data_IF_316920186610
#
_entry.id   IF_316920186610
#
_cell.length_a   1.000
_cell.length_b   1.000
_cell.length_c   1.000
_cell.angle_alpha   90.00
_cell.angle_beta   90.00
_cell.angle_gamma   90.00
#
_symmetry.space_group_name_H-M   'P 1'
#
loop_
_entity.id
_entity.type
_entity.pdbx_description
1 polymer ?
#
# COMPACT_ATOMS: atom_id res chain seq x y z
N UNK A 1 2.56 -20.02 1.07
CA UNK A 1 2.47 -20.54 -0.28
C UNK A 1 3.05 -19.83 -1.03
N UNK A 2 3.64 -18.50 -0.87
CA UNK A 2 3.66 -17.35 -1.72
C UNK A 2 5.34 -16.92 -1.27
N UNK A 3 5.81 -17.94 -0.71
CA UNK A 3 7.05 -17.65 0.05
C UNK A 3 8.56 -17.36 -1.20
N UNK A 4 8.11 -18.42 -2.12
CA UNK A 4 8.93 -18.34 -3.72
C UNK A 4 8.93 -17.08 -4.99
N UNK A 5 7.57 -16.34 -4.33
CA UNK A 5 6.70 -15.38 -5.74
C UNK A 5 7.86 -14.19 -5.65
N UNK A 6 7.89 -13.97 -6.75
CA UNK A 6 8.33 -12.65 -6.73
C UNK A 6 7.50 -11.04 -6.64
N UNK A 7 8.12 -9.89 -6.05
CA UNK A 7 7.10 -9.07 -6.15
C UNK A 7 6.24 -8.86 -7.00
N UNK A 8 6.67 -8.81 -8.33
CA UNK A 8 5.94 -8.80 -9.49
C UNK A 8 4.74 -9.73 -9.54
N UNK A 9 4.73 -10.83 -9.27
CA UNK A 9 4.24 -12.01 -9.31
C UNK A 9 3.38 -12.08 -8.32
N UNK A 10 3.66 -11.32 -6.85
CA UNK A 10 2.41 -11.38 -5.78
C UNK A 10 1.83 -10.38 -6.36
N UNK A 11 2.27 -9.07 -6.83
CA UNK A 11 1.36 -7.80 -7.72
C UNK A 11 0.70 -8.53 -8.36
N UNK A 12 0.36 -9.41 -9.59
CA UNK A 12 -0.05 -10.10 -10.30
C UNK A 12 -1.30 -10.89 -9.58
N UNK A 13 -0.95 -11.58 -8.68
CA UNK A 13 -2.33 -12.06 -7.62
C UNK A 13 -3.18 -11.13 -6.90
N UNK A 14 -2.55 -10.19 -6.31
CA UNK A 14 -3.38 -8.74 -5.44
C UNK A 14 -4.10 -8.21 -6.38
N UNK A 15 -4.12 -7.72 -8.11
CA UNK A 15 -4.17 -7.17 -8.87
C UNK A 15 -5.45 -8.09 -9.54
N UNK A 16 -5.36 -10.03 -9.75
CA UNK A 16 -6.56 -10.44 -9.66
C UNK A 16 -7.67 -10.21 -8.64
N UNK A 17 -7.20 -9.98 -7.63
CA UNK A 17 -8.08 -10.20 -6.30
C UNK A 17 -9.12 -8.78 -6.11
N UNK A 18 -8.13 -7.96 -6.60
CA UNK A 18 -8.61 -6.38 -6.93
C UNK A 18 -9.96 -6.45 -8.04
N UNK A 19 -9.65 -6.97 -9.35
CA UNK A 19 -10.36 -7.49 -10.54
C UNK A 19 -11.61 -8.32 -9.95
N UNK A 20 -11.89 -9.17 -9.47
CA UNK A 20 -12.42 -10.00 -8.67
C UNK A 20 -13.35 -9.47 -7.80
N UNK A 21 -12.96 -8.10 -7.04
CA UNK A 21 -13.58 -7.63 -6.08
C UNK A 21 -14.32 -6.79 -6.46
N UNK A 22 -13.96 -6.27 -7.88
CA UNK A 22 -14.77 -5.02 -8.87
C UNK A 22 -16.16 -5.54 -9.63
N UNK A 23 -15.96 -6.75 -9.16
CA UNK A 23 -17.18 -7.26 -10.31
C UNK A 23 -17.74 -8.55 -9.39
N UNK A 24 -17.75 -8.23 -7.94
CA UNK A 24 -18.28 -8.75 -6.84
C UNK A 24 -18.08 -10.93 -7.30
N UNK A 25 -17.28 -11.17 -7.65
CA UNK A 25 -16.72 -12.70 -7.58
C UNK A 25 -16.47 -13.03 -6.30
N UNK A 26 -16.90 -14.46 -6.18
CA UNK A 26 -17.28 -15.01 -5.27
C UNK A 26 -15.68 -15.60 -4.89
N UNK A 27 -15.06 -16.18 -5.94
CA UNK A 27 -13.93 -16.68 -5.84
C UNK A 27 -12.91 -15.96 -6.91
N UNK A 28 -11.45 -15.88 -7.24
CA UNK A 28 -10.26 -15.18 -7.51
C UNK A 28 -10.09 -16.50 -8.88
N UNK A 29 -10.71 -15.85 -9.77
CA UNK A 29 -10.70 -17.45 -10.84
C UNK A 29 -9.39 -16.34 -12.13
N UNK A 30 -9.51 -17.56 -13.10
CA UNK A 30 -8.16 -17.69 -14.12
C UNK A 30 -8.07 -16.15 -15.05
N UNK A 31 -9.34 -16.09 -15.01
CA UNK A 31 -9.58 -14.13 -16.07
C UNK A 31 -9.42 -13.48 -15.08
N UNK A 32 -9.77 -13.45 -13.77
CA UNK A 32 -9.27 -12.36 -12.85
C UNK A 32 -7.27 -12.25 -12.93
N UNK A 33 -6.88 -13.36 -12.53
CA UNK A 33 -5.30 -13.89 -12.69
C UNK A 33 -4.92 -13.43 -14.28
N UNK A 34 -5.47 -13.41 -15.74
CA UNK A 34 -5.28 -12.90 -16.36
C UNK A 34 -5.16 -11.82 -16.32
N UNK A 35 -5.97 -10.93 -15.80
CA UNK A 35 -6.54 -9.42 -16.07
C UNK A 35 -5.00 -8.80 -15.06
N UNK A 36 -4.72 -9.76 -14.09
CA UNK A 36 -3.32 -9.30 -12.79
C UNK A 36 -2.06 -9.21 -14.21
N UNK A 37 -2.26 -10.39 -14.78
CA UNK A 37 -0.86 -10.56 -15.55
C UNK A 37 -0.84 -9.20 -16.73
N UNK A 38 -1.79 -9.34 -17.30
CA UNK A 38 -1.80 -8.24 -18.62
C UNK A 38 -1.77 -6.42 -18.12
N UNK A 39 -1.50 -6.71 -16.67
CA UNK A 39 -1.17 -5.17 -15.57
C UNK A 39 0.24 -5.21 -15.07
N UNK A 40 0.73 -5.96 -14.70
CA UNK A 40 2.35 -6.39 -14.57
C UNK A 40 3.17 -6.85 -15.28
N UNK A 41 2.88 -7.92 -16.23
CA UNK A 41 3.89 -8.64 -17.18
C UNK A 41 3.98 -7.57 -18.33
N UNK A 42 5.35 -7.00 -18.24
CA UNK A 42 5.32 -6.10 -19.75
C UNK A 42 5.95 -7.28 -20.81
N UNK A 43 6.58 -8.26 -20.98
CA UNK A 43 6.40 -9.14 -22.00
C UNK A 43 5.08 -9.79 -22.79
N UNK A 44 4.32 -10.08 -21.30
CA UNK A 44 2.90 -10.57 -22.21
C UNK A 44 2.27 -9.12 -22.87
N UNK A 45 2.36 -8.21 -22.52
CA UNK A 45 1.72 -6.62 -23.04
C UNK A 45 2.26 -6.40 -24.67
N UNK A 46 3.80 -7.11 -24.39
CA UNK A 46 4.54 -6.72 -25.74
C UNK A 46 3.87 -7.68 -27.18
N UNK A 47 3.73 -8.83 -26.50
CA UNK A 47 2.89 -9.91 -27.23
C UNK A 47 1.75 -9.81 -27.99
N UNK A 48 1.21 -9.20 -26.80
CA UNK A 48 -0.62 -8.54 -26.75
C UNK A 48 -1.06 -7.33 -27.81
N UNK A 49 -1.38 -7.42 -28.86
CA UNK A 49 -1.43 -5.99 -29.39
C UNK A 49 -2.71 -5.07 -28.39
N UNK A 50 -2.99 -3.68 -28.85
CA UNK A 50 -4.02 -3.26 -27.87
C UNK A 50 -5.47 -3.27 -27.93
N UNK A 51 -5.62 -3.95 -29.47
CA UNK A 51 -6.87 -4.63 -29.82
C UNK A 51 -7.41 -5.87 -29.45
N UNK A 52 -6.01 -6.94 -28.91
CA UNK A 52 -6.11 -8.24 -28.55
C UNK A 52 -6.34 -7.87 -26.68
N UNK A 53 -5.52 -6.89 -26.26
CA UNK A 53 -5.81 -6.01 -24.54
C UNK A 53 -7.38 -5.91 -24.38
N UNK A 54 -8.11 -4.62 -25.28
CA UNK A 54 -8.87 -4.52 -25.27
C UNK A 54 -10.40 -5.90 -25.36
N UNK A 55 -10.09 -6.62 -26.53
CA UNK A 55 -10.87 -7.80 -26.76
C UNK A 55 -11.28 -8.91 -25.46
N UNK A 56 -9.87 -9.14 -25.21
CA UNK A 56 -9.74 -10.18 -23.58
C UNK A 56 -10.60 -9.31 -22.38
N UNK A 57 -10.53 -8.01 -22.47
CA UNK A 57 -10.99 -7.28 -21.54
C UNK A 57 -12.77 -7.42 -21.62
N UNK A 58 -12.93 -6.94 -22.91
CA UNK A 58 -15.02 -7.50 -23.46
C UNK A 58 -14.73 -8.51 -23.17
N UNK A 59 -14.22 -10.11 -23.71
CA UNK A 59 -14.98 -11.19 -23.27
C UNK A 59 -14.96 -11.22 -22.38
N UNK A 60 -14.19 -11.39 -21.09
CA UNK A 60 -13.97 -11.40 -19.62
C UNK A 60 -15.26 -10.95 -19.04
N UNK A 61 -15.91 -9.43 -19.71
CA UNK A 61 -16.86 -8.57 -19.10
C UNK A 61 -18.20 -9.18 -19.74
N UNK A 62 -18.16 -9.59 -20.69
CA UNK A 62 -19.57 -10.43 -21.77
C UNK A 62 -19.90 -11.77 -21.00
N UNK A 63 -18.63 -12.43 -20.53
CA UNK A 63 -19.17 -13.69 -20.09
C UNK A 63 -19.15 -13.80 -18.50
N UNK A 64 -19.18 -12.55 -17.86
CA UNK A 64 -19.92 -12.24 -16.52
C UNK A 64 -21.76 -12.05 -16.65
N UNK A 65 -22.11 -11.45 -17.79
CA UNK A 65 -23.66 -11.17 -17.67
C UNK A 65 -24.46 -12.08 -17.17
N UNK A 66 -24.27 -13.09 -17.26
CA UNK A 66 -24.52 -14.70 -16.67
C UNK A 66 -24.73 -15.26 -15.19
N UNK A 67 -23.72 -14.27 -14.33
CA UNK A 67 -23.64 -14.71 -13.11
C UNK A 67 -24.27 -13.97 -12.20
N UNK A 68 -25.24 -14.29 -11.58
CA UNK A 68 -26.13 -13.43 -10.74
C UNK A 68 -25.62 -12.46 -9.55
N UNK A 69 -26.58 -11.35 -9.39
CA UNK A 69 -25.92 -10.05 -8.70
C UNK A 69 -25.71 -10.87 -7.10
N UNK A 70 -24.80 -10.60 -6.86
CA UNK A 70 -24.25 -11.02 -5.23
C UNK A 70 -22.74 -9.45 -4.69
N UNK A 71 -24.12 -9.35 -3.67
CA UNK A 71 -23.06 -8.34 -2.58
C UNK A 71 -21.83 -8.38 -2.39
N UNK A 72 -20.37 -8.03 -2.87
CA UNK A 72 -19.44 -8.29 -2.21
C UNK A 72 -18.68 -7.10 -1.10
N UNK A 73 -18.98 -7.80 0.11
CA UNK A 73 -18.24 -7.51 1.14
C UNK A 73 -17.23 -8.62 1.61
N UNK A 74 -16.29 -8.71 1.16
CA UNK A 74 -15.40 -10.00 1.71
C UNK A 74 -13.60 -9.59 1.29
N UNK A 75 -13.42 -9.22 3.04
CA UNK A 75 -12.19 -9.18 3.13
C UNK A 75 -11.16 -10.41 2.66
N UNK A 76 -11.57 -11.09 2.31
CA UNK A 76 -10.67 -12.46 1.96
C UNK A 76 -11.50 -13.50 0.70
N UNK A 77 -11.44 -13.26 -0.68
CA UNK A 77 -11.55 -13.77 -1.56
C UNK A 77 -11.20 -15.11 -1.91
N UNK A 78 -11.16 -16.49 -1.78
CA UNK A 78 -10.68 -17.46 -2.17
C UNK A 78 -10.47 -17.77 -3.28
N UNK A 79 -8.80 -18.30 -3.85
CA UNK A 79 -8.69 -18.96 -4.77
C UNK A 79 -9.33 -19.99 -5.62
N UNK A 80 -10.09 -19.69 -6.74
CA UNK A 80 -10.58 -21.35 -7.50
C UNK A 80 -10.09 -21.90 -7.62
N UNK A 81 -10.15 -23.67 -8.09
CA UNK A 81 -9.77 -24.54 -7.81
C UNK A 81 -8.71 -24.52 -9.31
N UNK A 82 -9.33 -24.00 -10.04
CA UNK A 82 -7.71 -23.65 -11.76
C UNK A 82 -7.44 -22.85 -10.93
N UNK A 83 -7.55 -21.68 -10.68
CA UNK A 83 -6.22 -20.93 -10.13
C UNK A 83 -5.39 -21.07 -9.16
N UNK A 84 -5.63 -21.93 -8.38
CA UNK A 84 -4.73 -23.06 -7.72
C UNK A 84 -4.10 -23.95 -8.38
N UNK A 85 -4.95 -24.53 -9.19
CA UNK A 85 -4.18 -25.15 -10.05
C UNK A 85 -3.36 -25.10 -11.49
N UNK A 86 -3.49 -23.73 -12.02
CA UNK A 86 -2.57 -22.97 -12.24
C UNK A 86 -1.12 -22.64 -11.94
N UNK A 87 -1.59 -21.99 -10.02
CA UNK A 87 -0.36 -21.38 -9.63
C UNK A 87 0.30 -22.72 -9.12
N UNK A 88 0.40 -24.11 -8.86
CA UNK A 88 0.71 -24.60 -8.71
C UNK A 88 2.00 -25.19 -10.35
N UNK A 89 1.14 -25.40 -11.62
CA UNK A 89 1.83 -24.72 -12.75
C UNK A 89 2.77 -23.86 -13.05
N UNK A 90 2.86 -23.12 -12.35
CA UNK A 90 3.71 -22.07 -12.31
C UNK A 90 4.99 -22.48 -11.73
N UNK A 91 4.35 -22.93 -10.08
CA UNK A 91 5.63 -23.20 -9.64
C UNK A 91 6.44 -24.57 -10.15
N UNK A 92 5.80 -25.92 -10.82
CA UNK A 92 6.66 -26.79 -11.58
C UNK A 92 7.18 -25.87 -12.29
N UNK A 93 6.77 -25.12 -13.81
CA UNK A 93 7.47 -24.49 -14.38
C UNK A 93 8.94 -23.91 -14.27
N UNK A 94 8.60 -23.32 -13.09
CA UNK A 94 9.88 -22.04 -12.71
C UNK A 94 10.92 -23.61 -12.00
N UNK A 95 10.29 -24.73 -11.58
CA UNK A 95 11.52 -25.99 -10.76
C UNK A 95 12.22 -26.80 -12.43
N UNK A 96 10.94 -26.63 -13.28
CA UNK A 96 11.72 -27.00 -14.66
C UNK A 96 12.59 -26.63 -15.66
N UNK A 97 12.52 -25.15 -15.24
CA UNK A 97 13.74 -23.82 -15.82
C UNK A 97 14.77 -23.65 -15.10
N UNK A 98 14.51 -24.48 -14.10
CA UNK A 98 15.43 -24.51 -13.00
C UNK A 98 15.66 -22.45 -12.12
N UNK A 99 14.23 -22.21 -12.34
CA UNK A 99 14.24 -20.73 -12.02
C UNK A 99 14.59 -21.12 -10.09
N UNK A 100 15.03 -19.68 -9.68
CA UNK A 100 14.77 -20.27 -8.11
C UNK A 100 13.27 -19.65 -7.44
N UNK A 101 13.08 -18.49 -7.98
CA UNK A 101 11.67 -17.69 -8.27
C UNK A 101 10.81 -17.56 -8.84
N UNK A 102 9.57 -17.84 -8.52
CA UNK A 102 8.33 -18.03 -9.31
C UNK A 102 8.10 -16.55 -9.66
N UNK A 103 7.75 -16.01 -11.18
CA UNK A 103 7.74 -14.69 -11.94
C UNK A 103 6.45 -14.74 -12.09
N UNK A 104 5.94 -13.74 -12.91
CA UNK A 104 4.71 -13.67 -13.60
C UNK A 104 5.04 -14.33 -14.59
N UNK A 105 6.20 -14.64 -15.79
CA UNK A 105 5.91 -15.42 -16.82
C UNK A 105 5.52 -17.31 -16.89
N UNK A 106 6.20 -17.06 -15.21
CA UNK A 106 5.46 -18.38 -14.74
C UNK A 106 4.01 -19.02 -14.99
N UNK A 107 3.47 -17.70 -14.44
CA UNK A 107 2.48 -17.77 -14.04
C UNK A 107 1.43 -17.82 -15.05
N UNK A 108 1.88 -17.25 -16.61
CA UNK A 108 1.24 -17.14 -18.06
C UNK A 108 1.39 -18.53 -18.30
N UNK A 109 2.85 -19.48 -18.08
CA UNK A 109 2.81 -20.75 -18.47
C UNK A 109 1.68 -22.04 -18.05
N UNK A 110 1.67 -21.48 -16.56
CA UNK A 110 0.90 -22.04 -15.84
C UNK A 110 -0.80 -21.98 -16.29
N UNK A 111 -1.33 -20.93 -16.55
CA UNK A 111 -2.86 -20.48 -17.78
C UNK A 111 -2.21 -21.60 -18.26
N UNK A 112 -1.29 -21.75 -19.02
CA UNK A 112 -1.11 -21.79 -20.80
C UNK A 112 -1.01 -23.82 -20.60
N UNK A 113 -0.72 -24.12 -19.21
CA UNK A 113 -0.56 -25.44 -18.87
C UNK A 113 -1.85 -26.50 -18.52
N UNK A 114 -3.33 -25.34 -18.44
CA UNK A 114 -4.81 -25.71 -18.41
C UNK A 114 -5.15 -25.12 -19.56
N UNK A 115 -5.08 -26.15 -20.75
CA UNK A 115 -5.72 -25.84 -22.15
C UNK A 115 -7.49 -25.34 -21.88
N UNK A 116 -7.95 -26.06 -20.85
CA UNK A 116 -9.71 -25.99 -20.86
C UNK A 116 -9.60 -24.60 -20.38
N UNK A 117 -8.98 -24.31 -19.47
CA UNK A 117 -9.28 -22.75 -18.56
C UNK A 117 -9.40 -21.67 -19.23
N UNK A 118 -10.23 -20.85 -19.27
CA UNK A 118 -10.70 -19.86 -19.79
C UNK A 118 -9.74 -18.32 -20.25
N UNK A 119 -8.81 -18.41 -19.49
CA UNK A 119 -8.03 -17.84 -19.68
C UNK A 119 -6.72 -18.06 -20.94
N UNK A 120 -6.49 -19.20 -20.92
CA UNK A 120 -5.91 -20.09 -21.68
C UNK A 120 -6.75 -20.07 -23.19
N UNK A 121 -7.47 -20.14 -23.24
CA UNK A 121 -8.44 -20.03 -24.45
C UNK A 121 -8.01 -18.53 -25.17
N UNK A 122 -8.33 -17.27 -23.78
CA UNK A 122 -8.19 -16.41 -24.72
C UNK A 122 -7.17 -15.84 -25.23
N UNK A 123 -5.76 -16.43 -24.34
CA UNK A 123 -3.94 -16.14 -24.62
C UNK A 123 -4.10 -16.95 -26.18
N UNK A 124 -4.64 -18.20 -26.25
CA UNK A 124 -4.57 -19.14 -27.76
C UNK A 124 -4.99 -18.27 -28.72
N UNK A 125 -6.39 -17.81 -28.59
CA UNK A 125 -7.00 -16.86 -29.30
C UNK A 125 -5.92 -15.90 -30.20
N UNK A 126 -5.48 -14.96 -29.35
CA UNK A 126 -4.67 -13.78 -29.22
C UNK A 126 -3.08 -14.32 -29.93
N UNK A 127 -2.84 -15.65 -30.19
CA UNK A 127 -1.31 -15.93 -30.77
C UNK A 127 -0.40 -16.64 -29.65
N UNK A 128 -0.85 -16.70 -28.38
CA UNK A 128 -0.05 -17.04 -27.21
C UNK A 128 -0.43 -18.20 -27.15
N UNK A 129 0.65 -19.15 -27.48
CA UNK A 129 0.48 -20.62 -27.28
C UNK A 129 1.64 -21.23 -25.84
N UNK A 130 1.48 -22.25 -25.42
CA UNK A 130 2.35 -22.82 -24.52
C UNK A 130 3.91 -22.99 -24.79
N UNK A 131 3.74 -23.52 -26.03
CA UNK A 131 5.25 -23.85 -26.62
C UNK A 131 6.12 -22.57 -26.70
N UNK A 132 5.67 -21.67 -27.92
CA UNK A 132 6.12 -20.45 -27.69
C UNK A 132 6.76 -19.75 -26.73
N UNK A 133 5.62 -19.56 -26.10
CA UNK A 133 5.33 -18.67 -25.15
C UNK A 133 6.78 -19.53 -23.86
N UNK A 134 6.66 -20.77 -23.22
CA UNK A 134 8.04 -21.36 -23.03
C UNK A 134 9.46 -21.23 -23.27
N UNK A 135 9.16 -21.33 -24.54
CA UNK A 135 10.95 -20.84 -25.42
C UNK A 135 11.27 -19.54 -25.46
N UNK A 136 10.58 -18.27 -25.16
CA UNK A 136 10.87 -17.11 -24.75
C UNK A 136 11.26 -16.88 -23.32
N UNK A 137 10.80 -17.59 -22.06
CA UNK A 137 10.81 -17.55 -21.51
C UNK A 137 12.05 -17.96 -20.42
N UNK A 138 12.86 -19.16 -21.33
CA UNK A 138 13.98 -20.11 -22.03
C UNK A 138 15.03 -19.45 -22.00
N UNK A 139 14.92 -18.16 -23.02
CA UNK A 139 15.31 -17.04 -23.22
C UNK A 139 15.92 -16.09 -22.85
N UNK A 140 15.12 -15.58 -22.05
CA UNK A 140 14.83 -14.58 -20.97
C UNK A 140 15.31 -14.70 -19.38
N UNK A 141 16.81 -15.32 -19.44
CA UNK A 141 17.47 -15.39 -18.16
C UNK A 141 18.25 -14.04 -17.39
N UNK A 142 17.19 -13.15 -16.90
CA UNK A 142 18.09 -12.05 -16.50
C UNK A 142 18.67 -12.38 -15.31
N UNK A 143 19.65 -11.52 -14.46
CA UNK A 143 20.43 -12.13 -13.66
C UNK A 143 19.46 -11.92 -12.31
N UNK A 144 19.08 -13.67 -11.73
CA UNK A 144 18.66 -14.07 -10.79
C UNK A 144 18.24 -13.38 -9.44
N UNK A 145 20.17 -12.82 -9.27
CA UNK A 145 19.95 -11.66 -7.92
C UNK A 145 18.88 -10.87 -7.43
N UNK A 146 18.66 -10.02 -8.78
CA UNK A 146 17.41 -8.99 -8.52
C UNK A 146 15.93 -9.06 -8.98
N UNK A 147 15.38 -10.59 -8.71
CA UNK A 147 14.49 -10.98 -8.60
C UNK A 147 14.17 -11.45 -7.48
N UNK A 148 14.88 -11.32 -6.70
CA UNK A 148 14.77 -12.53 -5.22
C UNK A 148 13.58 -11.14 -4.35
N UNK A 149 12.46 -11.53 -3.83
CA UNK A 149 11.89 -10.87 -2.98
C UNK A 149 13.07 -10.36 -1.97
N UNK A 150 13.30 -8.77 -1.87
CA UNK A 150 13.96 -8.53 -0.42
C UNK A 150 13.65 -9.42 0.67
N UNK A 151 15.01 -10.03 0.93
CA UNK A 151 14.65 -10.54 2.42
C UNK A 151 13.97 -10.33 3.43
N UNK A 152 13.17 -11.21 4.20
CA UNK A 152 12.43 -11.10 5.25
C UNK A 152 13.21 -10.06 6.14
N UNK A 153 12.84 -8.57 6.04
CA UNK A 153 13.88 -7.63 7.01
C UNK A 153 13.48 -8.12 8.70
N UNK A 154 15.14 -8.56 9.09
CA UNK A 154 14.81 -9.10 10.59
C UNK A 154 14.11 -8.92 11.49
N UNK A 155 13.31 -9.69 11.78
CA UNK A 155 12.69 -9.65 12.94
C UNK A 155 12.95 -8.85 13.80
N UNK A 156 12.77 -8.16 15.02
CA UNK A 156 13.43 -6.46 15.74
C UNK A 156 13.95 -7.12 16.78
N UNK A 157 15.04 -7.29 16.26
CA UNK A 157 16.43 -7.88 17.57
C UNK A 157 17.44 -7.04 16.71
N UNK A 158 17.11 -5.86 15.80
CA UNK A 158 17.88 -4.43 15.91
C UNK A 158 17.70 -4.05 17.03
N UNK A 159 18.96 -3.28 17.63
CA UNK A 159 19.56 -2.43 18.42
C UNK A 159 18.15 -1.43 18.44
N UNK A 160 17.34 -0.80 18.78
CA UNK A 160 16.48 0.18 19.13
C UNK A 160 16.96 1.65 18.62
N UNK A 161 16.86 2.37 17.99
CA UNK A 161 17.01 3.72 17.47
C UNK A 161 17.31 5.08 18.85
N UNK A 162 18.45 4.38 19.43
CA UNK A 162 18.55 5.52 20.86
C UNK A 162 18.57 7.05 19.89
N UNK A 163 19.11 7.71 19.08
CA UNK A 163 19.08 8.77 18.67
C UNK A 163 17.72 9.51 18.41
N UNK A 164 16.58 8.36 18.40
CA UNK A 164 15.56 9.25 18.14
C UNK A 164 14.77 9.34 19.58
N UNK A 165 15.35 9.30 20.24
CA UNK A 165 14.78 9.45 22.35
C UNK A 165 14.52 11.11 22.50
N UNK A 166 15.22 11.94 22.07
CA UNK A 166 14.67 13.28 21.81
C UNK A 166 13.72 14.07 21.53
N UNK A 167 13.38 12.84 20.34
CA UNK A 167 12.23 13.21 19.16
C UNK A 167 11.38 12.73 19.77
N UNK A 168 11.03 11.37 20.31
CA UNK A 168 10.33 11.00 21.25
C UNK A 168 9.73 11.66 22.27
N UNK A 169 10.68 12.12 22.95
CA UNK A 169 10.53 12.67 24.59
C UNK A 169 9.79 14.34 24.16
N UNK A 170 9.96 15.22 23.14
CA UNK A 170 10.09 16.28 22.27
C UNK A 170 7.84 15.99 21.73
N UNK A 171 7.77 14.80 21.40
CA UNK A 171 6.22 14.83 20.80
C UNK A 171 5.50 14.70 22.11
N UNK A 172 6.36 13.59 22.84
CA UNK A 172 5.38 13.12 23.99
C UNK A 172 4.78 14.09 24.71
N UNK A 173 5.98 15.33 24.85
CA UNK A 173 6.26 16.66 25.92
C UNK A 173 4.50 17.34 25.71
N UNK A 174 4.92 17.63 23.77
CA UNK A 174 4.13 18.82 23.18
C UNK A 174 2.28 18.06 23.54
N UNK A 175 2.67 16.40 23.20
CA UNK A 175 0.79 15.54 23.53
C UNK A 175 0.02 16.05 24.86
N UNK A 176 1.24 15.69 25.88
CA UNK A 176 0.78 15.46 27.19
C UNK A 176 0.09 17.17 27.61
N UNK A 177 1.34 18.25 26.89
CA UNK A 177 1.10 19.69 27.49
C UNK A 177 -0.27 19.71 26.60
N UNK A 178 -0.73 19.52 25.42
CA UNK A 178 -2.07 19.80 25.04
C UNK A 178 -3.04 18.71 25.48
N UNK A 179 -2.82 17.74 26.02
CA UNK A 179 -4.43 16.91 26.79
C UNK A 179 -4.44 17.48 27.81
N UNK A 180 -3.83 17.94 28.82
CA UNK A 180 -4.18 18.63 29.56
C UNK A 180 -4.37 19.88 29.72
N UNK A 181 -3.83 20.89 28.49
CA UNK A 181 -4.70 22.64 28.37
C UNK A 181 -6.41 22.21 27.73
N UNK A 182 -6.16 21.15 26.71
CA UNK A 182 -7.28 21.40 26.03
C UNK A 182 -8.38 20.50 26.81
N UNK A 183 -8.04 19.46 27.22
CA UNK A 183 -9.33 19.01 28.39
C UNK A 183 -10.05 20.39 29.30
N UNK A 184 -9.36 21.06 29.62
CA UNK A 184 -9.62 22.58 30.18
C UNK A 184 -10.65 23.58 28.76
N UNK A 185 -10.67 23.11 28.05
CA UNK A 185 -11.53 24.22 27.15
C UNK A 185 -12.29 23.72 26.65
N UNK A 186 -13.48 24.52 26.41
CA UNK A 186 -14.66 24.31 26.16
C UNK A 186 -15.36 24.41 24.58
N UNK A 187 -16.13 24.69 23.88
CA UNK A 187 -16.59 24.80 22.43
C UNK A 187 -15.99 25.92 22.14
N UNK A 188 -16.42 26.84 23.05
CA UNK A 188 -15.96 28.66 22.60
C UNK A 188 -14.50 28.57 22.57
N UNK A 189 -13.88 27.87 23.32
CA UNK A 189 -12.66 28.22 23.42
C UNK A 189 -11.90 27.35 21.73
N UNK A 190 -12.41 26.23 21.43
CA UNK A 190 -12.28 25.68 19.84
C UNK A 190 -12.52 26.38 19.19
N UNK A 191 -13.40 26.93 18.57
CA UNK A 191 -13.62 27.91 17.38
C UNK A 191 -13.02 29.29 17.41
N UNK A 192 -12.09 29.46 18.88
CA UNK A 192 -11.23 30.52 18.03
C UNK A 192 -10.05 30.61 17.02
N UNK A 193 -9.92 32.03 16.06
CA UNK A 193 -9.29 31.98 15.03
C UNK A 193 -7.62 31.74 15.55
N UNK A 194 -6.85 31.42 14.66
CA UNK A 194 -5.45 31.40 14.52
C UNK A 194 -4.73 33.07 14.54
N UNK A 195 -4.13 33.19 15.03
CA UNK A 195 -3.15 34.36 14.84
C UNK A 195 -2.28 33.98 13.35
N UNK A 196 -1.93 33.12 13.00
CA UNK A 196 -0.94 33.07 11.87
C UNK A 196 -1.18 31.46 11.03
N UNK A 197 -2.35 30.77 11.59
CA UNK A 197 -2.72 29.65 10.19
C UNK A 197 -4.56 30.42 10.61
N UNK A 198 -4.88 30.19 8.73
CA UNK A 198 -6.47 30.46 8.43
C UNK A 198 -7.21 29.64 9.31
N UNK A 199 -7.04 28.93 10.25
CA UNK A 199 -8.32 27.52 10.84
C UNK A 199 -8.28 28.20 12.34
N UNK A 200 -9.22 27.62 12.54
CA UNK A 200 -9.83 27.44 13.85
C UNK A 200 -8.80 26.54 14.86
N UNK A 201 -8.90 26.83 16.05
CA UNK A 201 -8.22 25.90 17.04
C UNK A 201 -8.41 24.58 16.71
N UNK A 202 -9.82 24.35 16.48
CA UNK A 202 -10.68 22.72 16.31
C UNK A 202 -10.02 22.64 15.28
N UNK A 203 -9.98 23.39 13.70
CA UNK A 203 -9.12 23.09 12.63
C UNK A 203 -8.12 22.23 12.54
N UNK A 204 -7.08 23.49 13.30
CA UNK A 204 -5.50 22.85 13.22
C UNK A 204 -5.53 21.78 14.39
N UNK A 205 -5.97 21.72 15.23
CA UNK A 205 -5.87 20.28 15.61
C UNK A 205 -6.33 18.81 14.65
N UNK A 206 -7.39 19.45 13.90
CA UNK A 206 -8.06 18.48 13.09
C UNK A 206 -7.27 18.22 12.06
N UNK A 207 -6.34 19.32 11.17
CA UNK A 207 -5.04 18.88 10.43
C UNK A 207 -3.67 18.51 11.16
N UNK A 208 -3.81 18.43 12.33
CA UNK A 208 -3.08 18.01 13.16
C UNK A 208 -3.03 16.20 13.20
N UNK A 209 -4.47 15.86 13.50
CA UNK A 209 -5.00 14.66 12.87
C UNK A 209 -4.87 14.02 11.88
N UNK A 210 -5.06 14.71 10.61
CA UNK A 210 -4.97 14.28 9.40
C UNK A 210 -3.20 13.33 9.47
N UNK A 211 -2.02 14.75 10.02
CA UNK A 211 -1.00 14.26 9.57
C UNK A 211 -0.14 13.29 10.38
N UNK A 212 -1.00 13.00 11.85
CA UNK A 212 -0.57 11.42 12.64
C UNK A 212 -1.45 10.37 12.32
N UNK A 213 -2.28 10.34 11.05
CA UNK A 213 -2.63 9.57 10.79
C UNK A 213 -2.01 9.01 9.13
N UNK A 214 -1.46 10.47 8.62
CA UNK A 214 -0.80 9.92 7.23
C UNK A 214 0.70 9.19 8.01
N UNK A 215 1.15 10.24 8.64
CA UNK A 215 2.44 9.45 9.25
C UNK A 215 2.59 8.44 9.78
N UNK A 216 1.38 7.58 10.48
CA UNK A 216 1.31 6.32 10.81
C UNK A 216 1.42 5.42 9.85
N UNK A 217 1.19 5.86 8.70
CA UNK A 217 0.54 5.03 7.37
C UNK A 217 1.93 4.69 6.78
N UNK A 218 2.95 5.97 7.05
CA UNK A 218 4.07 6.50 6.21
C UNK A 218 5.11 5.50 6.79
N UNK A 219 5.37 5.87 8.26
CA UNK A 219 5.97 4.65 9.23
C UNK A 219 5.89 3.24 8.91
N UNK A 220 4.69 3.12 9.08
CA UNK A 220 4.21 1.18 8.75
C UNK A 220 5.24 1.02 7.64
N UNK A 221 4.99 1.60 6.45
CA UNK A 221 5.47 1.37 4.78
C UNK A 221 6.91 1.60 4.48
N UNK A 222 7.50 2.59 5.38
CA UNK A 222 8.63 2.96 5.19
C UNK A 222 9.82 1.64 5.98
N UNK A 223 8.65 1.09 7.59
CA UNK A 223 9.64 0.16 8.29
C UNK A 223 9.34 -1.16 7.30
N UNK A 224 8.16 -1.04 6.74
CA UNK A 224 7.81 -2.54 6.02
C UNK A 224 8.98 -2.83 4.83
N UNK A 225 8.92 -1.75 3.77
CA UNK A 225 9.59 -1.84 2.72
C UNK A 225 11.20 -1.41 2.37
N UNK A 226 11.96 -1.08 1.40
CA UNK A 226 13.08 -0.85 0.92
C UNK A 226 13.03 0.85 0.57
N UNK A 227 11.66 1.06 1.00
CA UNK A 227 11.77 3.00 0.72
C UNK A 227 10.43 3.19 1.23
N UNK A 228 10.73 4.37 1.25
CA UNK A 228 9.20 5.30 1.07
C UNK A 228 8.90 5.96 -0.24
N UNK A 229 7.76 5.98 -0.93
CA UNK A 229 7.31 6.67 -1.75
C UNK A 229 5.73 6.93 -1.47
N UNK A 230 5.61 8.20 -1.43
CA UNK A 230 4.04 8.77 -0.96
C UNK A 230 4.20 10.43 -1.83
N UNK A 231 2.49 10.50 -1.79
CA UNK A 231 2.09 12.14 -2.10
C UNK A 231 2.10 12.86 -1.10
N UNK A 232 2.23 14.03 -0.89
CA UNK A 232 1.68 14.88 0.01
C UNK A 232 -0.19 14.94 -0.03
N UNK A 233 -0.97 15.23 1.03
CA UNK A 233 -2.32 15.41 1.05
C UNK A 233 -2.45 16.53 0.93
N UNK A 234 -3.33 17.17 0.32
CA UNK A 234 -3.97 18.54 0.18
C UNK A 234 -4.38 18.62 1.34
N UNK A 235 -3.68 20.27 1.96
CA UNK A 235 -3.90 20.39 3.20
C UNK A 235 -5.30 20.95 3.75
N UNK A 236 -5.43 22.04 3.05
CA UNK A 236 -6.68 23.35 3.04
C UNK A 236 -8.27 22.13 2.69
N UNK A 237 -8.07 21.24 1.50
CA UNK A 237 -8.91 20.56 0.95
C UNK A 237 -9.26 19.48 1.85
N UNK A 238 -8.28 18.84 2.99
CA UNK A 238 -8.73 17.99 4.02
C UNK A 238 -9.86 18.37 5.03
N UNK A 239 -9.19 19.29 5.36
CA UNK A 239 -10.03 19.89 6.75
C UNK A 239 -11.34 20.71 5.91
N UNK A 240 -11.46 21.14 5.17
CA UNK A 240 -12.72 21.32 5.00
C UNK A 240 -13.96 20.09 5.09
N UNK A 241 -13.12 18.86 3.79
CA UNK A 241 -13.72 17.45 3.90
C UNK A 241 -14.19 17.06 5.06
N UNK A 242 -12.93 17.04 5.70
CA UNK A 242 -13.29 16.27 7.04
C UNK A 242 -13.94 16.76 8.39
N UNK A 243 -14.59 18.05 7.65
CA UNK A 243 -15.74 19.24 8.46
C UNK A 243 -15.56 19.40 9.94
N UNK A 244 -14.12 19.40 10.22
CA UNK A 244 -13.68 19.17 11.46
C UNK A 244 -14.57 20.41 12.69
N UNK A 245 -14.82 21.20 12.22
CA UNK A 245 -15.47 22.75 12.53
C UNK A 245 -16.81 22.03 13.31
N UNK A 246 -17.46 20.81 13.07
CA UNK A 246 -18.34 20.77 13.41
C UNK A 246 -18.32 18.92 14.48
N UNK A 247 -17.44 18.81 15.03
CA UNK A 247 -16.96 17.46 15.41
C UNK A 247 -16.54 18.37 16.75
N UNK A 248 -16.92 17.00 17.81
CA UNK A 248 -17.00 17.40 18.89
C UNK A 248 -15.83 17.47 19.11
N UNK A 249 -15.44 18.75 20.57
CA UNK A 249 -13.90 19.13 20.60
C UNK A 249 -13.10 18.12 21.30
N UNK A 250 -13.53 17.49 22.92
CA UNK A 250 -13.21 16.44 23.06
C UNK A 250 -13.09 15.14 22.11
N UNK A 251 -13.45 14.71 21.84
CA UNK A 251 -13.00 13.31 20.66
C UNK A 251 -12.41 14.28 20.01
N UNK A 252 -11.84 14.82 19.49
CA UNK A 252 -10.99 15.50 18.41
C UNK A 252 -9.49 15.36 19.13
N UNK A 253 -9.71 16.34 20.49
CA UNK A 253 -8.26 16.04 21.43
C UNK A 253 -7.57 14.45 22.12
N UNK A 254 -8.77 13.85 21.81
CA UNK A 254 -8.41 12.29 22.35
C UNK A 254 -8.19 11.62 21.42
N UNK A 255 -8.95 11.76 19.64
CA UNK A 255 -8.30 11.44 18.85
C UNK A 255 -6.82 11.40 18.71
N UNK A 256 -6.45 12.87 18.24
CA UNK A 256 -5.48 13.53 18.09
C UNK A 256 -4.08 12.83 19.23
N UNK A 257 -4.56 12.69 20.44
CA UNK A 257 -3.66 12.20 21.52
C UNK A 257 -3.52 10.89 21.61
N UNK A 258 -4.39 9.74 21.21
CA UNK A 258 -4.30 8.77 20.89
C UNK A 258 -3.14 8.36 20.18
N UNK A 259 -3.50 8.77 18.96
CA UNK A 259 -2.99 8.83 18.05
C UNK A 259 -1.10 9.61 17.99
N UNK A 260 -1.09 10.07 18.37
CA UNK A 260 0.28 10.21 18.84
C UNK A 260 1.33 9.99 19.90
N UNK A 261 0.50 8.91 20.76
CA UNK A 261 0.97 8.05 21.53
C UNK A 261 1.27 6.83 21.04
N UNK A 262 0.45 6.53 20.38
CA UNK A 262 0.73 5.31 19.47
C UNK A 262 2.54 5.65 18.45
N UNK A 263 2.15 6.90 17.53
CA UNK A 263 3.31 7.48 16.89
C UNK A 263 4.59 7.10 17.72
N UNK A 264 4.62 8.25 19.07
CA UNK A 264 5.32 7.95 20.18
C UNK A 264 5.81 6.83 20.20
N UNK A 265 5.42 5.44 20.59
CA UNK A 265 5.17 4.15 20.73
C UNK A 265 6.15 3.55 19.52
N UNK A 266 5.51 3.67 18.42
CA UNK A 266 6.57 3.17 17.04
C UNK A 266 7.86 4.38 16.87
N UNK A 267 7.90 5.05 17.07
CA UNK A 267 9.30 5.87 16.75
C UNK A 267 10.55 5.49 18.23
N UNK A 268 10.04 5.22 19.29
CA UNK A 268 10.52 4.26 20.35
C UNK A 268 10.94 3.09 19.87
N UNK A 269 10.16 2.48 18.98
CA UNK A 269 11.05 1.11 18.61
C UNK A 269 11.47 0.90 17.30
N UNK A 270 12.02 1.74 16.55
CA UNK A 270 12.14 1.89 15.63
C UNK A 270 13.67 1.46 15.56
N UNK A 271 13.84 0.28 14.14
CA UNK A 271 14.98 -0.28 14.24
C UNK A 271 16.30 0.99 13.72
N UNK A 272 17.61 0.84 14.09
CA UNK A 272 18.79 1.41 13.97
C UNK A 272 18.88 1.55 12.28
N UNK A 273 18.63 0.40 11.84
CA UNK A 273 19.16 -0.12 10.33
C UNK A 273 17.80 0.91 9.60
N UNK A 274 16.64 1.31 9.85
CA UNK A 274 15.47 2.06 9.42
C UNK A 274 15.62 3.21 9.39
N UNK A 275 16.74 3.71 9.82
CA UNK A 275 16.84 5.14 9.79
C UNK A 275 17.02 5.98 8.37
N UNK A 276 18.00 5.03 7.93
CA UNK A 276 18.35 5.64 7.32
C UNK A 276 17.39 5.43 5.32
N UNK A 277 16.42 4.93 5.73
CA UNK A 277 15.38 4.23 4.92
C UNK A 277 14.84 5.96 3.76
N UNK A 278 15.17 5.53 2.60
CA UNK A 278 14.49 6.66 1.37
C UNK A 278 13.55 7.04 1.97
N UNK A 279 12.44 8.32 1.48
CA UNK A 279 11.65 8.41 1.60
C UNK A 279 11.79 9.78 0.94
N UNK A 280 10.84 9.33 -0.03
CA UNK A 280 10.54 10.50 -1.33
C UNK A 280 8.68 10.73 -0.88
N UNK A 281 8.67 12.24 -0.39
CA UNK A 281 7.06 12.75 -0.64
C UNK A 281 7.29 13.88 -1.80
N UNK A 282 6.07 13.61 -2.57
CA UNK A 282 5.90 14.67 -3.32
C UNK A 282 6.68 14.34 -4.70
N UNK A 283 7.84 15.67 -5.05
CA UNK A 283 8.63 15.69 -6.45
C UNK A 283 9.95 16.19 -6.03
N UNK A 284 9.74 16.10 -4.06
CA UNK A 284 11.32 16.46 -3.79
C UNK A 284 12.33 15.22 -4.06
N UNK A 285 13.43 15.37 -3.76
CA UNK A 285 14.37 14.81 -3.51
C UNK A 285 13.79 13.63 -2.10
N UNK A 286 14.21 12.58 -2.39
CA UNK A 286 14.41 11.42 -1.66
C UNK A 286 15.32 12.22 0.32
N UNK A 287 14.55 12.03 1.22
CA UNK A 287 15.20 12.19 2.24
C UNK A 287 15.10 10.90 3.31
N UNK A 288 16.63 10.71 4.22
CA UNK A 288 16.04 9.45 5.37
C UNK A 288 14.95 9.62 5.89
N UNK A 289 14.20 8.66 6.79
CA UNK A 289 13.39 8.35 7.34
C UNK A 289 13.48 9.27 8.72
N UNK A 290 14.29 9.17 9.12
CA UNK A 290 14.45 9.97 10.64
C UNK A 290 14.70 11.44 10.25
N UNK A 291 14.83 11.77 9.33
CA UNK A 291 14.81 13.51 9.05
C UNK A 291 13.23 13.39 8.37
N UNK A 292 12.08 12.46 7.63
CA UNK A 292 10.96 12.99 7.72
C UNK A 292 10.21 12.81 9.44
N UNK A 293 10.75 11.86 10.06
CA UNK A 293 10.10 11.98 11.56
C UNK A 293 10.26 13.21 12.22
N UNK A 294 11.91 13.90 11.83
CA UNK A 294 11.88 15.29 12.30
C UNK A 294 10.97 16.57 12.20
N UNK A 295 10.96 16.05 10.80
CA UNK A 295 9.91 17.32 10.30
C UNK A 295 8.25 16.94 10.73
N UNK A 296 8.29 16.53 11.39
CA UNK A 296 6.70 15.46 11.52
C UNK A 296 6.94 16.11 13.20
N UNK A 297 7.38 15.93 13.80
CA UNK A 297 7.41 16.22 15.24
C UNK A 297 7.66 17.56 15.38
N UNK A 298 8.55 18.31 14.54
CA UNK A 298 8.51 20.17 14.52
C UNK A 298 7.41 20.83 13.87
N UNK A 299 6.56 19.91 12.70
CA UNK A 299 5.19 20.40 12.47
C UNK A 299 4.32 20.28 13.79
N UNK A 300 4.47 19.01 14.52
CA UNK A 300 3.68 19.40 15.35
C UNK A 300 3.49 19.94 16.68
N UNK A 301 4.88 20.55 17.10
CA UNK A 301 5.70 21.48 17.60
C UNK A 301 4.73 23.05 17.14
N UNK A 302 4.69 22.94 16.14
CA UNK A 302 4.70 25.02 15.46
C UNK A 302 3.05 24.80 15.40
N UNK A 303 2.18 23.74 15.04
CA UNK A 303 0.60 23.84 14.65
C UNK A 303 0.52 23.54 16.46
N UNK A 304 0.56 22.90 17.29
CA UNK A 304 0.18 22.67 18.67
C UNK A 304 0.29 23.74 19.43
N UNK A 305 1.56 24.52 19.16
CA UNK A 305 1.83 25.55 19.82
C UNK A 305 1.28 26.54 19.75
N UNK A 306 0.90 27.01 18.48
CA UNK A 306 0.41 28.36 17.61
C UNK A 306 -1.56 28.39 18.58
N UNK A 307 -1.83 26.45 18.54
CA UNK A 307 -3.13 26.52 19.45
C UNK A 307 -2.95 26.49 20.88
N UNK A 308 -2.22 26.27 21.59
CA UNK A 308 -1.39 26.61 22.64
C UNK A 308 -1.95 28.44 23.04
N UNK A 309 -1.11 29.30 22.38
CA UNK A 309 -0.71 30.55 22.24
C UNK A 309 -2.49 30.99 22.66
N UNK A 310 -3.11 31.78 23.68
CA UNK A 310 -3.56 32.72 23.52
C UNK A 310 -3.72 34.17 22.75
N UNK A 311 -4.74 34.12 21.78
CA UNK A 311 -4.95 34.97 21.30
C UNK A 311 -4.79 36.61 21.91
#
# INVERSE_FOLDING_TARGET
MFDRFTEKARRVIFFARYEAGLVASQTIGTEHLLLGLMRENAELKLRLSQEACESIRRQIKDSRTSAGKATANSVDLPLSPECVCALKYAAEESGRLKHKWITEDHIVLGLLRQEECFAARLLTEHGIDLASYRETVEQCTGPEADLAPPPPQPSPTSAKAARLTPLVNRLALIVDRCAVCFDTWGEVEAVHRLKRLPWTRQQALGHLVDWSATHQRWLARALSGPNLIASFPPQDEWVDVQCYATFEWQQLVDLWVCQNRLLAHVLSNIPEAKLETPCKVGLAEPVPLKVLIERYVEHCEDVAGQILTHG
#
